data_IF_488824750157
#
_entry.id   IF_488824750157
#
_cell.length_a   1.000
_cell.length_b   1.000
_cell.length_c   1.000
_cell.angle_alpha   90.00
_cell.angle_beta   90.00
_cell.angle_gamma   90.00
#
_symmetry.space_group_name_H-M   'P 1'
#
loop_
_entity.id
_entity.type
_entity.pdbx_description
1 polymer ?
#
# COMPACT_ATOMS: atom_id res chain seq x y z
N UNK A 1 34.88 46.11 -30.48
CA UNK A 1 35.73 44.67 -29.31
C UNK A 1 34.72 44.18 -28.40
N UNK A 2 34.78 45.04 -27.22
CA UNK A 2 33.49 44.73 -26.94
C UNK A 2 32.02 44.45 -27.11
N UNK A 3 31.26 45.10 -27.76
CA UNK A 3 29.62 44.22 -28.58
C UNK A 3 30.03 43.45 -28.72
N UNK A 4 30.99 42.87 -29.86
CA UNK A 4 31.53 41.53 -30.36
C UNK A 4 31.20 40.55 -29.67
N UNK A 5 32.38 40.57 -28.42
CA UNK A 5 32.25 39.48 -27.81
C UNK A 5 31.18 39.27 -26.71
N UNK A 6 30.26 40.27 -26.18
CA UNK A 6 29.11 40.07 -25.53
C UNK A 6 28.03 39.58 -26.80
N UNK A 7 28.50 39.91 -27.99
CA UNK A 7 26.88 38.98 -28.76
C UNK A 7 27.66 37.46 -28.89
N UNK A 8 28.84 37.46 -28.73
CA UNK A 8 29.04 35.67 -28.63
C UNK A 8 28.68 35.01 -27.35
N UNK A 9 29.32 36.05 -26.36
CA UNK A 9 28.49 35.29 -24.96
C UNK A 9 27.21 35.14 -24.50
N UNK A 10 26.06 36.05 -25.21
CA UNK A 10 24.99 35.83 -25.66
C UNK A 10 24.38 35.02 -25.95
N UNK A 11 25.18 34.32 -27.48
CA UNK A 11 24.87 33.23 -28.29
C UNK A 11 24.83 31.96 -27.84
N UNK A 12 26.10 31.74 -27.22
CA UNK A 12 26.31 30.93 -26.24
C UNK A 12 25.64 30.50 -25.22
N UNK A 13 25.06 31.60 -24.07
CA UNK A 13 24.27 31.27 -23.43
C UNK A 13 23.01 30.91 -23.54
N UNK A 14 22.34 31.58 -24.52
CA UNK A 14 21.11 31.02 -25.71
C UNK A 14 20.99 30.11 -25.72
N UNK A 15 22.06 29.08 -26.73
CA UNK A 15 22.84 28.22 -26.70
C UNK A 15 22.49 26.65 -25.87
N UNK A 16 22.72 27.36 -24.66
CA UNK A 16 23.19 26.42 -23.77
C UNK A 16 21.61 26.69 -22.84
N UNK A 17 21.12 27.62 -22.78
CA UNK A 17 19.41 27.72 -22.32
C UNK A 17 18.32 26.55 -23.27
N UNK A 18 18.74 26.47 -24.60
CA UNK A 18 17.51 25.92 -25.67
C UNK A 18 19.00 24.09 -25.28
N UNK A 19 20.15 23.99 -24.61
CA UNK A 19 19.93 22.55 -24.58
C UNK A 19 19.53 22.06 -23.76
N UNK A 20 19.31 22.88 -22.38
CA UNK A 20 18.88 22.50 -20.81
C UNK A 20 16.55 22.31 -21.53
N UNK A 21 16.22 22.43 -22.37
CA UNK A 21 14.73 22.53 -22.37
C UNK A 21 14.55 21.19 -23.36
N UNK A 22 16.01 20.73 -24.15
CA UNK A 22 14.82 19.77 -24.49
C UNK A 22 15.26 18.69 -24.09
N UNK A 23 15.45 18.41 -22.63
CA UNK A 23 15.82 16.83 -21.98
C UNK A 23 14.19 17.16 -20.95
N UNK A 24 13.79 17.97 -20.87
CA UNK A 24 12.37 17.41 -19.70
C UNK A 24 11.42 16.62 -20.57
N UNK A 25 11.89 15.20 -20.81
CA UNK A 25 10.92 14.33 -20.63
C UNK A 25 9.83 14.44 -19.66
N UNK A 26 8.42 14.61 -20.10
CA UNK A 26 7.43 14.58 -18.82
C UNK A 26 7.13 13.32 -18.69
N UNK A 27 8.10 12.44 -18.16
CA UNK A 27 7.08 11.04 -17.84
C UNK A 27 5.76 11.14 -16.82
N UNK A 28 5.14 11.00 -17.73
CA UNK A 28 3.51 10.36 -17.66
C UNK A 28 3.76 9.19 -16.47
N UNK A 29 4.29 9.62 -15.30
CA UNK A 29 4.09 8.50 -14.14
C UNK A 29 2.38 8.51 -14.22
N UNK A 30 1.96 7.14 -13.77
CA UNK A 30 0.76 7.03 -13.43
C UNK A 30 0.47 7.54 -12.02
N UNK A 31 -0.49 7.93 -11.45
CA UNK A 31 -0.35 8.51 -10.48
C UNK A 31 -0.83 7.38 -9.44
N UNK A 32 0.12 7.09 -8.18
CA UNK A 32 0.16 5.91 -7.48
C UNK A 32 -0.79 6.32 -6.35
N UNK A 33 -1.82 5.68 -6.36
CA UNK A 33 -3.09 6.08 -5.40
C UNK A 33 -2.23 5.99 -3.84
N UNK A 34 -2.17 7.26 -3.26
CA UNK A 34 -1.37 7.70 -1.93
C UNK A 34 -2.52 7.85 -0.52
N UNK A 35 -2.62 7.10 0.31
CA UNK A 35 -3.24 7.39 1.45
C UNK A 35 -3.72 8.87 2.05
N UNK A 36 -4.15 9.20 2.04
CA UNK A 36 -5.30 10.48 2.81
C UNK A 36 -4.74 9.90 4.42
N UNK A 37 -3.49 10.23 4.72
CA UNK A 37 -3.14 10.07 6.43
C UNK A 37 -2.14 10.85 6.71
N UNK A 38 -2.45 11.69 7.66
CA UNK A 38 -1.74 13.11 8.40
C UNK A 38 0.10 12.32 8.44
N UNK A 39 0.78 11.08 8.96
CA UNK A 39 1.13 10.72 9.26
C UNK A 39 1.84 10.98 8.04
N UNK A 40 1.48 9.77 7.12
CA UNK A 40 2.13 9.11 6.06
C UNK A 40 2.52 10.75 5.30
N UNK A 41 1.94 11.49 4.59
CA UNK A 41 1.76 12.92 4.42
C UNK A 41 2.81 13.67 4.63
N UNK A 42 3.16 13.32 6.24
CA UNK A 42 4.44 14.37 6.46
C UNK A 42 6.06 13.34 6.44
N UNK A 43 5.54 12.36 6.22
CA UNK A 43 6.46 11.00 6.49
C UNK A 43 6.57 10.27 5.10
N UNK A 44 6.50 10.88 3.66
CA UNK A 44 5.77 10.38 2.36
C UNK A 44 7.41 10.34 2.09
N UNK A 45 8.22 10.92 2.42
CA UNK A 45 10.13 10.44 1.69
C UNK A 45 10.47 9.94 2.52
N UNK A 46 9.86 8.92 3.61
CA UNK A 46 10.84 7.80 4.51
C UNK A 46 10.09 6.54 4.26
N UNK A 47 8.86 6.88 3.80
CA UNK A 47 7.87 5.64 3.45
C UNK A 47 8.47 4.97 2.16
N UNK A 48 8.42 3.34 1.86
CA UNK A 48 8.71 2.64 1.15
C UNK A 48 7.71 2.24 0.22
N UNK A 49 7.23 2.06 -1.19
CA UNK A 49 6.09 1.18 -1.93
C UNK A 49 6.24 -0.43 -1.37
N UNK A 50 4.91 -0.81 -0.99
CA UNK A 50 5.09 -2.25 -1.06
C UNK A 50 4.14 -2.58 -2.07
N UNK A 51 2.69 -2.07 -2.01
CA UNK A 51 1.50 -2.46 -2.45
C UNK A 51 1.18 -3.93 -2.05
N UNK A 52 0.95 -4.35 -1.26
CA UNK A 52 0.98 -6.13 -1.19
C UNK A 52 -0.09 -6.74 -0.10
N UNK A 53 -0.71 -7.69 -0.02
CA UNK A 53 -1.70 -8.20 0.84
C UNK A 53 -1.02 -9.06 1.45
N UNK A 54 -1.01 -9.14 3.00
CA UNK A 54 -0.64 -9.78 3.89
C UNK A 54 -2.04 -10.44 4.62
N UNK A 55 -1.83 -11.72 5.13
CA UNK A 55 -2.27 -12.28 6.56
C UNK A 55 -2.02 -11.41 7.72
N UNK A 56 -3.18 -10.94 8.60
CA UNK A 56 -2.75 -10.60 10.25
C UNK A 56 -2.33 -12.07 10.62
N UNK A 57 -1.52 -11.78 11.30
CA UNK A 57 -0.76 -12.71 12.34
C UNK A 57 -0.23 -12.29 13.29
N UNK A 58 -0.73 -11.53 14.26
CA UNK A 58 -0.32 -11.31 15.72
C UNK A 58 0.30 -12.09 16.93
N UNK A 59 0.99 -12.44 17.55
CA UNK A 59 1.48 -13.38 18.87
C UNK A 59 -0.12 -13.86 19.42
N UNK A 60 -1.14 -12.67 19.37
CA UNK A 60 -2.24 -12.82 20.47
C UNK A 60 -3.78 -13.31 19.70
N UNK A 61 -3.44 -14.08 18.08
CA UNK A 61 -4.40 -13.98 18.06
C UNK A 61 -5.06 -12.92 17.02
N UNK A 62 -4.73 -11.50 17.25
CA UNK A 62 -5.38 -10.27 16.31
C UNK A 62 -3.78 -9.91 16.21
N UNK A 63 -4.10 -8.53 14.92
CA UNK A 63 -2.83 -7.50 14.84
C UNK A 63 -3.98 -6.26 15.36
N UNK A 64 -3.25 -5.09 15.98
CA UNK A 64 -3.73 -3.83 16.87
C UNK A 64 -3.66 -2.92 15.65
N UNK A 65 -4.65 -2.08 14.79
CA UNK A 65 -3.89 -1.31 14.40
C UNK A 65 -4.02 0.00 14.99
N UNK A 66 -3.16 0.75 14.53
CA UNK A 66 -2.81 2.02 15.63
C UNK A 66 -3.30 3.54 14.39
N UNK A 67 -3.60 4.93 14.69
CA UNK A 67 -3.20 5.95 13.77
C UNK A 67 -2.11 6.05 13.47
N UNK A 68 -1.02 6.51 14.02
CA UNK A 68 0.04 6.05 13.58
C UNK A 68 1.36 5.71 14.53
N UNK A 69 2.44 5.03 13.84
CA UNK A 69 3.17 4.93 14.35
C UNK A 69 4.14 5.27 15.68
N UNK A 70 3.72 6.48 15.89
CA UNK A 70 4.50 7.46 17.13
C UNK A 70 2.70 7.54 18.27
N UNK A 71 1.96 6.72 17.73
CA UNK A 71 0.74 6.94 18.59
C UNK A 71 0.29 5.71 19.55
N UNK A 72 0.10 5.89 20.69
CA UNK A 72 -0.69 4.64 21.41
C UNK A 72 -2.30 4.55 20.89
N UNK A 73 -2.66 5.71 19.96
CA UNK A 73 -4.30 5.50 19.45
C UNK A 73 -4.68 4.27 19.11
N UNK A 74 -5.11 3.46 19.32
CA UNK A 74 -5.97 2.20 18.61
C UNK A 74 -7.01 3.01 17.31
N UNK A 75 -7.28 2.32 16.56
CA UNK A 75 -8.15 2.68 15.78
C UNK A 75 -9.00 1.40 15.57
N UNK A 76 -8.54 0.12 15.47
CA UNK A 76 -9.32 -1.29 15.11
C UNK A 76 -8.50 -2.21 16.00
N UNK A 77 -8.84 -3.57 15.82
CA UNK A 77 -8.11 -4.79 16.06
C UNK A 77 -8.76 -5.67 14.59
N UNK A 78 -7.48 -6.27 14.27
CA UNK A 78 -8.56 -6.91 12.97
C UNK A 78 -7.80 -8.73 13.51
N UNK A 79 -8.27 -9.92 13.10
CA UNK A 79 -8.36 -11.10 13.90
C UNK A 79 -7.35 -11.67 12.69
N UNK A 80 -6.33 -13.22 13.42
CA UNK A 80 -5.64 -13.27 12.36
C UNK A 80 -6.41 -14.04 11.49
N UNK A 81 -5.47 -14.10 10.25
CA UNK A 81 -6.35 -14.82 8.86
C UNK A 81 -6.82 -14.09 8.24
N UNK A 82 -7.25 -12.70 8.58
CA UNK A 82 -7.65 -11.39 7.48
C UNK A 82 -6.78 -11.10 6.56
N UNK A 83 -7.12 -10.80 5.33
CA UNK A 83 -6.28 -10.43 4.13
C UNK A 83 -6.11 -8.71 4.78
N UNK A 84 -5.06 -8.06 4.64
CA UNK A 84 -4.80 -6.56 4.95
C UNK A 84 -3.67 -6.32 3.73
N UNK A 85 -3.93 -5.32 3.40
CA UNK A 85 -3.74 -4.92 1.98
C UNK A 85 -2.66 -3.61 2.57
N UNK A 86 -0.98 -3.66 2.54
CA UNK A 86 -0.15 -2.58 2.97
C UNK A 86 -0.10 -2.25 1.66
N UNK A 87 0.36 -0.80 1.76
CA UNK A 87 0.09 0.43 0.67
C UNK A 87 1.84 1.36 0.61
N UNK A 88 2.46 1.34 2.16
CA UNK A 88 3.48 1.57 1.82
C UNK A 88 3.81 1.17 3.52
N UNK A 89 4.83 0.95 3.45
CA UNK A 89 6.37 1.04 4.66
C UNK A 89 6.75 2.04 5.35
N UNK A 90 6.47 2.45 6.61
CA UNK A 90 7.50 3.28 7.23
C UNK A 90 8.43 2.70 8.44
N UNK A 91 9.64 3.05 8.68
CA UNK A 91 11.01 2.48 9.14
C UNK A 91 11.04 3.03 10.63
N UNK A 92 10.61 2.81 11.92
CA UNK A 92 10.54 3.86 13.00
C UNK A 92 12.04 3.91 13.30
N UNK A 93 12.28 4.98 14.23
CA UNK A 93 13.37 5.68 15.15
C UNK A 93 14.32 4.30 15.80
N UNK A 94 13.66 2.95 15.94
CA UNK A 94 13.75 1.64 16.61
C UNK A 94 14.63 0.81 15.66
N UNK A 95 13.76 0.93 14.51
CA UNK A 95 14.17 -0.05 13.11
C UNK A 95 12.87 -0.52 12.87
N UNK A 96 11.80 -0.74 13.73
CA UNK A 96 10.78 -1.31 13.06
C UNK A 96 10.14 -0.43 12.03
N UNK A 97 9.59 -1.52 11.05
CA UNK A 97 8.68 -1.70 9.94
C UNK A 97 6.97 -1.23 10.58
N UNK A 98 6.74 -0.20 9.99
CA UNK A 98 5.22 0.00 9.83
C UNK A 98 4.25 -0.21 8.91
N UNK A 99 3.69 -1.04 8.50
CA UNK A 99 2.67 -1.20 7.21
C UNK A 99 1.16 -0.09 7.06
N UNK A 100 0.77 0.88 6.49
CA UNK A 100 -0.34 1.37 6.44
C UNK A 100 -1.28 0.82 5.51
N UNK A 101 -2.59 0.65 5.96
CA UNK A 101 -3.61 0.07 5.15
C UNK A 101 -5.05 1.25 5.51
N UNK A 102 -5.61 1.01 4.54
CA UNK A 102 -6.86 1.15 4.25
C UNK A 102 -8.31 0.67 4.23
N UNK A 103 -9.01 1.00 5.23
CA UNK A 103 -10.15 0.23 5.52
C UNK A 103 -11.72 1.23 5.04
N UNK A 104 -12.26 0.18 4.60
CA UNK A 104 -13.81 0.63 4.34
C UNK A 104 -14.54 0.33 5.03
N UNK A 105 -15.45 1.25 5.85
CA UNK A 105 -16.29 1.76 7.02
C UNK A 105 -17.37 2.07 7.05
N UNK A 106 -17.87 1.31 5.71
CA UNK A 106 -19.36 1.80 5.37
C UNK A 106 -19.72 3.41 5.80
N UNK A 107 -18.32 4.16 5.97
CA UNK A 107 -18.47 5.92 5.75
C UNK A 107 -17.67 6.30 4.99
N UNK A 108 -18.51 7.69 4.16
CA UNK A 108 -18.19 8.00 3.15
C UNK A 108 -16.56 8.62 3.24
N UNK A 109 -16.00 8.28 3.98
CA UNK A 109 -14.43 8.31 4.17
C UNK A 109 -13.47 6.95 4.33
N UNK A 110 -12.62 6.63 4.10
CA UNK A 110 -11.91 5.70 4.15
C UNK A 110 -11.16 5.86 5.64
N UNK A 111 -10.82 4.77 6.29
CA UNK A 111 -9.94 4.96 7.40
C UNK A 111 -8.51 4.35 7.15
N UNK A 112 -7.67 5.05 7.93
CA UNK A 112 -6.31 4.40 7.43
C UNK A 112 -5.67 4.21 8.74
N UNK A 113 -5.08 3.00 8.40
CA UNK A 113 -4.45 2.76 10.12
C UNK A 113 -3.02 2.28 9.71
N UNK A 114 -2.27 1.57 11.02
CA UNK A 114 -0.75 1.67 11.06
C UNK A 114 -0.60 0.70 11.64
N UNK A 115 -0.01 -0.65 11.35
CA UNK A 115 0.13 -1.97 11.99
C UNK A 115 1.81 -2.31 11.67
N UNK A 116 2.35 -2.99 12.66
CA UNK A 116 3.48 -3.62 12.49
C UNK A 116 3.79 -4.51 11.41
N UNK A 117 4.85 -4.74 10.61
CA UNK A 117 5.13 -5.50 9.64
C UNK A 117 5.49 -7.13 10.52
N UNK A 118 6.02 -6.84 11.50
CA UNK A 118 6.28 -8.49 11.66
C UNK A 118 5.09 -9.13 12.51
N UNK A 119 4.31 -8.08 12.52
CA UNK A 119 2.67 -9.23 13.07
C UNK A 119 2.19 -9.33 11.58
N UNK A 120 2.56 -9.30 10.39
CA UNK A 120 2.03 -10.23 9.16
C UNK A 120 2.64 -11.18 8.59
N UNK A 121 2.02 -12.09 7.83
CA UNK A 121 2.97 -12.72 6.86
C UNK A 121 1.79 -12.40 5.50
N UNK A 122 3.44 -12.60 4.65
CA UNK A 122 2.77 -12.08 3.22
C UNK A 122 1.78 -13.38 2.51
N UNK A 123 0.93 -13.14 2.00
CA UNK A 123 0.47 -13.77 0.94
C UNK A 123 1.21 -13.88 -0.24
N UNK A 124 1.02 -15.43 -0.42
CA UNK A 124 1.82 -15.64 -2.13
C UNK A 124 1.37 -14.74 -2.98
N UNK A 125 2.03 -14.10 -3.90
CA UNK A 125 2.26 -13.41 -4.67
C UNK A 125 3.50 -13.25 -5.67
N UNK A 126 3.42 -12.63 -6.97
CA UNK A 126 4.16 -12.99 -7.61
C UNK A 126 5.81 -12.34 -7.24
N UNK A 127 5.94 -11.53 -5.80
CA UNK A 127 7.24 -10.99 -5.02
C UNK A 127 7.65 -12.26 -4.59
N UNK A 128 6.64 -13.09 -3.84
CA UNK A 128 7.09 -14.80 -3.27
C UNK A 128 7.73 -15.60 -4.27
N UNK A 129 6.77 -15.28 -5.58
CA UNK A 129 7.35 -16.55 -6.28
C UNK A 129 8.53 -15.62 -7.29
N UNK A 130 8.50 -15.03 -7.29
CA UNK A 130 10.50 -14.37 -7.88
C UNK A 130 11.07 -14.55 -6.91
N UNK A 131 10.93 -14.77 -5.77
CA UNK A 131 12.55 -14.75 -4.99
C UNK A 131 12.48 -16.17 -4.69
N UNK A 132 11.42 -16.78 -4.90
CA UNK A 132 11.67 -18.82 -4.88
C UNK A 132 12.03 -19.35 -6.24
N UNK A 133 12.02 -18.91 -7.37
CA UNK A 133 12.20 -19.17 -8.63
C UNK A 133 13.51 -17.92 -8.95
N UNK A 134 13.60 -16.87 -8.92
CA UNK A 134 14.85 -16.50 -9.14
C UNK A 134 15.98 -16.50 -10.44
N UNK A 135 16.12 -18.13 -10.39
CA UNK A 135 17.67 -18.73 -10.57
C UNK A 135 17.34 -19.35 -12.28
N UNK A 136 15.03 -19.50 -11.83
CA UNK A 136 15.25 -20.40 -13.41
C UNK A 136 14.53 -19.48 -14.02
N UNK A 137 14.26 -18.26 -14.12
CA UNK A 137 13.91 -16.76 -14.88
C UNK A 137 15.12 -16.78 -16.18
N UNK A 138 14.03 -16.61 -16.76
CA UNK A 138 14.83 -15.95 -17.75
C UNK A 138 14.69 -15.06 -19.02
N UNK A 139 15.30 -14.03 -19.65
CA UNK A 139 15.14 -13.16 -20.10
C UNK A 139 13.44 -13.51 -21.61
N UNK A 140 12.76 -12.60 -21.72
CA UNK A 140 12.14 -12.96 -22.61
C UNK A 140 12.26 -13.09 -23.83
N UNK A 141 11.58 -14.43 -24.84
CA UNK A 141 12.69 -14.20 -26.00
C UNK A 141 11.78 -14.00 -26.88
N UNK A 142 10.64 -13.06 -26.49
CA UNK A 142 9.43 -12.53 -27.71
C UNK A 142 8.64 -13.71 -29.07
N UNK A 143 8.86 -14.81 -28.06
CA UNK A 143 8.31 -16.41 -28.82
C UNK A 143 6.40 -15.94 -28.53
N UNK A 144 6.00 -15.14 -27.81
CA UNK A 144 4.64 -15.08 -27.56
C UNK A 144 4.12 -13.49 -28.16
N UNK A 145 2.91 -13.46 -29.34
CA UNK A 145 2.38 -12.49 -29.83
C UNK A 145 0.98 -13.08 -29.86
N UNK A 146 0.44 -11.79 -28.84
CA UNK A 146 -0.77 -11.48 -28.22
C UNK A 146 -2.01 -11.37 -29.18
N UNK A 147 -1.17 -10.95 -29.85
CA UNK A 147 -2.91 -10.43 -31.37
C UNK A 147 -2.97 -11.75 -31.77
N UNK A 148 -2.69 -12.32 -31.75
CA UNK A 148 -3.05 -13.84 -32.52
C UNK A 148 -4.16 -14.62 -31.49
N UNK A 149 -3.83 -13.98 -30.01
CA UNK A 149 -5.08 -15.00 -29.66
C UNK A 149 -6.32 -14.21 -29.99
N UNK A 150 -7.47 -15.54 -29.66
CA UNK A 150 -9.30 -15.42 -30.42
C UNK A 150 -10.08 -14.22 -29.20
N UNK A 151 -9.92 -14.57 -28.23
CA UNK A 151 -10.54 -13.75 -27.11
C UNK A 151 -10.09 -13.02 -26.75
N UNK A 152 -9.33 -13.93 -25.36
CA UNK A 152 -8.65 -12.70 -24.17
C UNK A 152 -7.35 -13.27 -23.30
N UNK A 153 -6.32 -13.03 -22.95
CA UNK A 153 -5.39 -13.77 -22.45
C UNK A 153 -5.87 -13.36 -21.05
N UNK A 154 -5.81 -14.62 -20.26
CA UNK A 154 -5.66 -15.00 -18.95
C UNK A 154 -4.27 -14.65 -18.14
N UNK A 155 -4.57 -13.38 -16.80
CA UNK A 155 -3.50 -12.94 -16.34
C UNK A 155 -3.47 -13.98 -15.09
N UNK A 156 -1.99 -14.24 -13.93
CA UNK A 156 -2.51 -15.03 -12.87
C UNK A 156 -1.36 -13.98 -12.43
N UNK A 157 -1.54 -14.13 -10.98
CA UNK A 157 -0.76 -13.86 -9.98
C UNK A 157 0.68 -14.25 -10.30
N UNK A 158 0.74 -15.79 -10.15
CA UNK A 158 1.94 -16.10 -10.42
C UNK A 158 1.36 -17.62 -11.85
N UNK A 159 3.06 -18.27 -11.78
CA UNK A 159 2.64 -19.19 -12.75
C UNK A 159 1.64 -20.23 -11.37
N UNK A 160 0.76 -21.50 -11.82
CA UNK A 160 0.29 -22.27 -10.95
C UNK A 160 -0.46 -21.13 -9.43
N UNK A 161 -1.01 -20.48 -9.52
CA UNK A 161 -1.86 -19.84 -9.14
C UNK A 161 -3.25 -20.51 -8.90
N UNK A 162 -3.82 -20.25 -7.85
CA UNK A 162 -5.14 -20.63 -7.37
C UNK A 162 -6.10 -19.74 -8.12
N UNK A 163 -5.60 -18.33 -8.01
CA UNK A 163 -6.71 -16.76 -8.39
C UNK A 163 -6.29 -16.49 -9.51
N UNK A 164 -7.02 -16.49 -11.06
CA UNK A 164 -6.73 -15.37 -11.97
C UNK A 164 -7.06 -14.49 -11.49
N UNK A 165 -5.79 -13.38 -11.55
CA UNK A 165 -5.68 -11.69 -11.49
C UNK A 165 -7.00 -10.88 -12.24
N UNK A 166 -6.49 -11.41 -13.24
CA UNK A 166 -7.19 -10.52 -14.48
C UNK A 166 -7.20 -11.02 -15.93
N UNK A 167 -8.02 -10.63 -16.80
CA UNK A 167 -8.10 -10.72 -17.86
C UNK A 167 -7.50 -9.61 -19.23
N UNK A 168 -6.99 -10.04 -20.15
CA UNK A 168 -6.56 -8.75 -21.50
C UNK A 168 -7.49 -8.63 -22.55
N UNK A 169 -8.41 -8.14 -22.47
CA UNK A 169 -9.35 -8.46 -23.86
C UNK A 169 -8.64 -7.85 -25.67
N UNK A 170 -9.24 -8.19 -26.34
CA UNK A 170 -8.17 -7.77 -27.55
C UNK A 170 -8.65 -6.41 -27.88
N UNK A 171 -9.51 -5.85 -27.64
CA UNK A 171 -10.00 -4.85 -27.13
C UNK A 171 -8.58 -3.79 -26.76
N UNK A 172 -8.16 -4.21 -25.31
CA UNK A 172 -6.97 -3.70 -24.71
C UNK A 172 -5.48 -3.92 -25.19
N UNK A 173 -5.26 -4.77 -26.25
CA UNK A 173 -4.52 -4.93 -26.99
C UNK A 173 -4.35 -4.07 -28.08
N UNK A 174 -5.18 -3.23 -28.61
CA UNK A 174 -5.36 -2.67 -29.94
C UNK A 174 -4.47 -1.30 -29.84
N UNK A 175 -4.15 -0.48 -28.64
CA UNK A 175 -3.80 0.43 -28.46
C UNK A 175 -2.07 0.35 -28.10
N UNK A 176 -1.97 -0.61 -26.93
CA UNK A 176 -0.66 -1.11 -27.14
C UNK A 176 -0.72 -2.47 -26.50
N UNK A 177 0.38 -3.53 -26.91
CA UNK A 177 0.43 -4.49 -26.25
C UNK A 177 1.70 -4.55 -25.09
N UNK A 178 1.18 -5.87 -24.12
CA UNK A 178 1.80 -5.91 -23.05
C UNK A 178 3.46 -6.12 -23.10
N UNK A 179 4.60 -5.49 -22.45
CA UNK A 179 6.19 -5.72 -22.36
C UNK A 179 6.01 -6.98 -21.37
N UNK A 180 6.54 -8.13 -22.10
CA UNK A 180 6.98 -9.29 -21.38
C UNK A 180 8.84 -8.80 -20.92
N UNK A 181 8.90 -9.10 -19.65
CA UNK A 181 10.25 -8.76 -18.97
C UNK A 181 11.09 -9.97 -19.09
N UNK A 182 10.45 -11.10 -18.79
CA UNK A 182 11.14 -12.75 -18.09
C UNK A 182 10.16 -13.71 -18.65
N UNK A 183 10.73 -14.51 -18.36
CA UNK A 183 10.03 -16.36 -18.70
C UNK A 183 10.22 -17.22 -17.39
N UNK A 184 9.48 -17.73 -17.52
CA UNK A 184 9.37 -19.17 -16.26
C UNK A 184 8.62 -20.44 -17.00
N UNK A 185 9.61 -21.63 -16.83
CA UNK A 185 9.19 -22.70 -17.38
C UNK A 185 8.62 -24.00 -16.38
N UNK A 186 6.94 -24.28 -16.15
CA UNK A 186 6.72 -24.68 -15.43
C UNK A 186 7.22 -26.44 -15.50
N UNK A 187 6.80 -27.05 -14.36
CA UNK A 187 7.02 -28.73 -13.95
C UNK A 187 6.48 -29.33 -14.94
N UNK A 188 5.62 -28.90 -16.06
CA UNK A 188 5.04 -29.59 -16.73
C UNK A 188 5.12 -28.96 -18.08
N UNK A 189 6.10 -27.98 -18.25
CA UNK A 189 6.65 -27.69 -19.16
C UNK A 189 6.11 -26.64 -20.02
N UNK A 190 5.22 -26.40 -19.10
CA UNK A 190 4.31 -24.75 -19.64
C UNK A 190 5.01 -23.54 -19.54
N UNK A 191 5.16 -22.70 -20.51
CA UNK A 191 5.51 -21.62 -20.71
C UNK A 191 5.04 -20.15 -20.47
N UNK A 192 5.55 -19.40 -19.59
CA UNK A 192 5.27 -18.43 -18.86
C UNK A 192 5.53 -17.11 -19.02
N UNK A 193 5.28 -16.29 -19.04
CA UNK A 193 5.79 -14.44 -19.40
C UNK A 193 5.15 -13.60 -18.03
N UNK A 194 5.79 -12.93 -17.78
CA UNK A 194 5.89 -11.94 -16.80
C UNK A 194 5.39 -10.20 -17.18
N UNK A 195 4.69 -9.92 -17.43
CA UNK A 195 4.90 -8.15 -17.32
C UNK A 195 4.80 -6.92 -15.98
N UNK A 196 5.52 -6.68 -15.83
CA UNK A 196 5.77 -5.62 -14.72
C UNK A 196 4.20 -4.75 -14.62
N UNK A 197 4.00 -4.14 -15.65
CA UNK A 197 2.57 -3.00 -15.99
C UNK A 197 2.08 -3.33 -17.26
N UNK A 198 1.14 -3.17 -17.24
CA UNK A 198 0.22 -3.18 -18.23
C UNK A 198 -1.14 -2.41 -17.99
N UNK A 199 -1.87 -0.84 -18.48
CA UNK A 199 -2.90 -0.92 -17.91
C UNK A 199 -3.67 -0.71 -16.65
N UNK A 200 -2.77 -0.10 -15.84
CA UNK A 200 -3.09 -0.53 -13.93
C UNK A 200 -3.09 -1.62 -14.20
N UNK A 201 -2.70 -2.28 -14.84
CA UNK A 201 -2.06 -3.75 -14.19
C UNK A 201 -0.50 -4.24 -14.05
N UNK A 202 -0.69 -4.68 -12.13
CA UNK A 202 1.05 -4.86 -12.08
C UNK A 202 0.91 -6.59 -11.77
N UNK A 203 2.60 -6.80 -12.11
CA UNK A 203 3.08 -8.27 -11.56
C UNK A 203 2.41 -9.20 -12.48
N UNK A 204 1.89 -9.31 -13.52
CA UNK A 204 0.71 -10.51 -14.49
C UNK A 204 1.66 -10.94 -14.83
N UNK A 205 1.35 -12.29 -14.99
CA UNK A 205 1.65 -13.66 -15.90
C UNK A 205 0.93 -14.16 -16.52
N UNK A 206 1.49 -14.80 -17.63
CA UNK A 206 0.51 -15.17 -19.15
C UNK A 206 1.43 -16.72 -19.11
N UNK A 207 0.49 -17.58 -19.13
CA UNK A 207 0.73 -19.19 -19.39
C UNK A 207 0.60 -18.68 -21.33
N UNK A 208 1.35 -18.80 -21.93
CA UNK A 208 2.18 -18.88 -23.54
C UNK A 208 1.49 -20.16 -24.02
N UNK A 209 1.65 -20.78 -23.62
CA UNK A 209 1.31 -22.23 -23.97
C UNK A 209 0.13 -22.29 -24.01
N UNK A 210 -0.50 -22.44 -23.17
CA UNK A 210 -2.18 -21.86 -22.92
C UNK A 210 -3.26 -20.70 -22.68
N UNK A 211 -2.94 -19.43 -23.64
CA UNK A 211 -3.40 -17.89 -22.38
C UNK A 211 -4.60 -17.98 -22.82
N UNK A 212 -5.47 -18.90 -23.29
CA UNK A 212 -6.67 -18.85 -22.96
C UNK A 212 -7.68 -19.33 -21.31
N UNK A 213 -6.50 -20.55 -21.20
CA UNK A 213 -7.38 -21.06 -20.36
C UNK A 213 -7.18 -20.93 -18.81
N UNK A 214 -8.38 -20.97 -18.20
CA UNK A 214 -8.87 -20.35 -16.73
C UNK A 214 -8.72 -21.56 -16.11
N UNK A 215 -8.49 -22.95 -16.46
CA UNK A 215 -8.45 -24.50 -15.33
C UNK A 215 -6.99 -24.46 -15.90
N UNK A 216 -6.09 -24.07 -15.46
CA UNK A 216 -4.96 -24.53 -15.31
C UNK A 216 -4.53 -25.47 -13.92
N UNK A 217 -3.49 -26.31 -13.74
CA UNK A 217 -3.27 -26.66 -12.75
C UNK A 217 -2.74 -25.67 -11.18
N UNK A 218 -2.98 -25.90 -10.55
CA UNK A 218 -3.06 -24.73 -9.01
C UNK A 218 -1.92 -25.47 -8.14
N UNK A 219 -0.90 -24.35 -8.07
CA UNK A 219 0.15 -24.69 -6.67
C UNK A 219 -0.35 -25.01 -5.05
N UNK A 220 -0.40 -25.57 -4.56
CA UNK A 220 -0.98 -25.34 -3.09
C UNK A 220 0.12 -24.71 -2.06
N UNK A 221 -0.03 -23.58 -1.99
CA UNK A 221 0.96 -22.55 -0.96
C UNK A 221 0.93 -23.04 0.84
N UNK A 222 1.77 -23.81 1.30
CA UNK A 222 1.54 -23.75 2.55
C UNK A 222 2.23 -22.68 3.23
N UNK A 223 1.30 -22.19 4.27
CA UNK A 223 1.97 -20.52 5.10
C UNK A 223 2.34 -21.15 6.51
N UNK A 224 3.91 -21.43 6.82
CA UNK A 224 4.34 -21.68 7.83
C UNK A 224 4.07 -20.66 8.83
N UNK A 225 4.23 -21.23 10.36
CA UNK A 225 3.92 -19.86 11.43
C UNK A 225 2.33 -18.81 11.75
N UNK A 226 1.58 -19.29 11.36
CA UNK A 226 0.19 -18.81 11.22
C UNK A 226 -0.46 -19.02 12.07
N UNK A 227 -1.04 -18.32 13.17
CA UNK A 227 -1.35 -18.09 14.26
C UNK A 227 -2.85 -18.07 14.86
N UNK A 228 -3.47 -18.73 15.36
CA UNK A 228 -5.27 -18.87 15.16
C UNK A 228 -5.14 -17.72 15.59
N UNK A 229 -6.81 -17.36 15.17
CA UNK A 229 -7.97 -16.65 15.63
C UNK A 229 -8.58 -16.10 17.10
N UNK A 230 -8.34 -15.15 17.41
CA UNK A 230 -8.63 -14.68 19.21
C UNK A 230 -9.11 -13.42 19.25
N UNK A 231 -10.37 -13.41 19.71
CA UNK A 231 -10.87 -11.83 20.11
C UNK A 231 -10.53 -10.98 20.66
N UNK A 232 -10.44 -9.68 20.48
CA UNK A 232 -9.19 -8.78 21.13
C UNK A 232 -10.16 -8.50 22.72
N UNK A 233 -9.59 -9.03 23.33
CA UNK A 233 -9.72 -8.06 24.93
C UNK A 233 -9.19 -6.58 24.90
N UNK A 234 -10.32 -6.37 24.69
CA UNK A 234 -10.07 -4.96 25.13
C UNK A 234 -11.65 -4.70 25.95
N UNK A 235 -11.62 -4.08 26.86
CA UNK A 235 -12.29 -2.88 27.98
C UNK A 235 -12.91 -1.47 27.10
N UNK A 236 -13.77 -1.38 26.83
CA UNK A 236 -14.36 -0.43 25.98
C UNK A 236 -13.69 0.92 26.27
N UNK A 237 -12.87 1.31 27.21
CA UNK A 237 -12.33 2.58 28.04
C UNK A 237 -11.12 2.40 27.48
N UNK A 238 -10.52 1.44 26.37
CA UNK A 238 -9.34 1.98 26.31
C UNK A 238 -8.96 2.43 24.27
N UNK A 239 -10.65 2.45 23.67
CA UNK A 239 -10.37 2.67 22.66
C UNK A 239 -10.87 4.07 21.58
N UNK A 240 -11.49 4.92 23.30
CA UNK A 240 -11.46 6.60 23.22
C UNK A 240 -10.34 7.68 24.39
N UNK A 241 -9.77 8.19 23.78
CA UNK A 241 -8.97 9.09 24.39
C UNK A 241 -10.03 10.08 25.24
N UNK A 242 -10.93 9.87 25.67
CA UNK A 242 -11.73 10.33 26.57
C UNK A 242 -11.65 11.01 28.21
N UNK A 243 -10.47 10.49 28.70
CA UNK A 243 -10.05 10.85 29.76
C UNK A 243 -9.46 12.02 30.10
N UNK A 244 -8.85 12.91 29.00
CA UNK A 244 -8.75 14.15 28.84
C UNK A 244 -9.99 14.95 28.78
N UNK A 245 -11.19 14.65 27.78
CA UNK A 245 -12.36 15.34 27.91
C UNK A 245 -13.33 15.54 29.47
N UNK A 246 -13.05 13.46 29.55
CA UNK A 246 -14.15 13.99 31.09
C UNK A 246 -13.20 15.00 32.60
N UNK A 247 -12.11 14.59 32.56
CA UNK A 247 -11.29 15.33 33.14
C UNK A 247 -11.52 16.53 33.08
N UNK A 248 -11.51 17.19 32.25
CA UNK A 248 -11.48 18.54 31.28
C UNK A 248 -13.11 19.19 31.73
N UNK A 249 -14.05 18.20 31.43
CA UNK A 249 -15.41 18.18 31.92
C UNK A 249 -15.10 18.56 33.55
N UNK A 250 -14.98 17.45 34.08
CA UNK A 250 -15.16 17.39 35.78
C UNK A 250 -14.27 18.33 36.62
N UNK A 251 -13.21 18.88 35.76
CA UNK A 251 -12.28 20.02 36.48
C UNK A 251 -13.45 21.48 36.32
N UNK A 252 -13.99 21.83 35.12
CA UNK A 252 -14.63 22.70 34.56
C UNK A 252 -15.84 22.95 35.54
N UNK A 253 -16.62 21.76 35.95
CA UNK A 253 -18.16 21.54 37.30
C UNK A 253 -17.81 22.06 38.47
N UNK A 254 -16.01 21.20 38.87
CA UNK A 254 -15.75 21.60 39.67
C UNK A 254 -15.21 23.18 40.37
N UNK A 255 -14.74 23.89 39.28
CA UNK A 255 -14.28 25.39 38.93
C UNK A 255 -15.73 26.07 39.34
N UNK A 256 -16.35 25.89 38.24
CA UNK A 256 -17.77 26.67 38.90
C UNK A 256 -18.52 26.21 39.63
N UNK A 257 -18.60 25.39 40.39
CA UNK A 257 -19.12 24.88 41.91
C UNK A 257 -18.53 25.75 42.69
N UNK A 258 -17.26 25.74 42.97
CA UNK A 258 -16.19 26.68 43.58
C UNK A 258 -16.60 28.45 43.19
N UNK A 259 -16.50 28.90 42.49
CA UNK A 259 -16.83 30.27 41.83
C UNK A 259 -18.13 30.63 41.84
N UNK A 260 -19.32 29.66 42.05
CA UNK A 260 -20.85 29.73 42.16
C UNK A 260 -20.56 29.98 44.24
N UNK A 261 -20.15 29.19 44.94
CA UNK A 261 -20.04 29.29 46.10
C UNK A 261 -18.92 30.64 46.87
N UNK A 262 -17.90 30.66 46.22
CA UNK A 262 -17.58 32.08 46.73
C UNK A 262 -18.42 33.66 46.18
N UNK A 263 -18.83 33.36 44.85
CA UNK A 263 -19.38 35.05 44.84
C UNK A 263 -20.79 34.82 45.31
N UNK A 264 -21.86 33.70 45.52
CA UNK A 264 -22.76 33.61 45.95
C UNK A 264 -22.99 33.11 47.56
N UNK A 265 -22.10 32.39 47.75
CA UNK A 265 -22.39 32.01 49.78
C UNK A 265 -22.12 32.35 50.44
N UNK A 266 -21.48 34.25 50.04
CA UNK A 266 -21.20 35.44 50.95
C UNK A 266 -22.45 36.07 51.01
N UNK A 267 -23.20 36.19 50.16
CA UNK A 267 -24.33 36.65 50.23
C UNK A 267 -25.37 36.53 51.02
N UNK A 268 -25.75 35.64 51.90
CA UNK A 268 -25.94 35.12 52.97
C UNK A 268 -25.86 35.40 54.67
N UNK A 269 -24.73 36.13 54.84
CA UNK A 269 -24.03 36.24 55.99
C UNK A 269 -24.23 37.89 56.10
N UNK A 270 -25.02 39.09 55.08
CA UNK A 270 -24.88 40.34 55.65
C UNK A 270 -26.64 39.89 55.60
N UNK A 271 -27.35 40.15 56.42
CA UNK A 271 -28.00 41.02 56.86
C UNK A 271 -28.81 40.87 58.27
N UNK A 272 -28.96 41.99 59.04
CA UNK A 272 -29.87 41.64 60.36
C UNK A 272 -31.06 41.78 60.48
#
# INVERSE_FOLDING_TARGET
MRKLVFSKALIFFLICLLSVTWNFTFVYGDVIWEPQDNFYERERENCDYVNRTYFANGEKGYVTVYKNPKSRQVVTDLENGEDIHIIFTYEDKSGRAWGITQFNDNSKSYKTGWMLMDELIARYDHISFYEDHQKELVDYDGSFDPDKCEDKIVVWKYPGADVISSHLYMDDLKEYLPEFSYMYTDSEGKKWAHFTYYMGRRNGWVCLTDPNNENLPTIKVDYEGLIPASKPDRTHLQRNGSWLFIGLVAGLVMVTAILIKLFYGNKNKAKP
#
